data_IF_711949851683
#
_entry.id   IF_711949851683
#
_cell.length_a   1.000
_cell.length_b   1.000
_cell.length_c   1.000
_cell.angle_alpha   90.00
_cell.angle_beta   90.00
_cell.angle_gamma   90.00
#
_symmetry.space_group_name_H-M   'P 1'
#
loop_
_entity.id
_entity.type
_entity.pdbx_description
1 polymer ?
#
# COMPACT_ATOMS: atom_id res chain seq x y z
N UNK A 1 -7.22 -22.98 -4.02
CA UNK A 1 -6.84 -21.48 -4.15
C UNK A 1 -7.32 -20.40 -2.93
N UNK A 2 -5.50 -20.59 -1.97
CA UNK A 2 -6.02 -19.84 -0.98
C UNK A 2 -6.09 -17.95 -1.04
N UNK A 3 -7.07 -17.97 -0.80
CA UNK A 3 -7.11 -15.95 -1.15
C UNK A 3 -6.12 -15.64 0.13
N UNK A 4 -5.37 -15.03 -0.08
CA UNK A 4 -3.78 -14.41 0.70
C UNK A 4 -4.98 -13.52 1.10
N UNK A 5 -4.64 -12.92 2.42
CA UNK A 5 -5.29 -11.98 3.01
C UNK A 5 -4.24 -10.38 2.48
N UNK A 6 -4.79 -9.35 1.73
CA UNK A 6 -4.33 -8.30 1.62
C UNK A 6 -3.39 -7.78 2.72
N UNK A 7 -2.44 -6.77 2.28
CA UNK A 7 -1.64 -5.75 3.37
C UNK A 7 -2.04 -4.65 3.38
N UNK A 8 -2.04 -4.19 4.77
CA UNK A 8 -3.18 -2.80 5.53
C UNK A 8 -2.19 -1.82 5.41
N UNK A 9 -2.84 -0.57 5.05
CA UNK A 9 -1.93 0.37 5.11
C UNK A 9 -1.71 1.02 6.39
N UNK A 10 -0.68 0.78 6.55
CA UNK A 10 0.27 1.25 7.74
C UNK A 10 -0.48 2.83 8.27
N UNK A 11 -0.91 3.43 7.69
CA UNK A 11 -1.47 4.68 8.11
C UNK A 11 -2.82 4.66 8.60
N UNK A 12 -4.06 4.19 7.64
CA UNK A 12 -5.15 4.65 7.92
C UNK A 12 -5.94 2.97 8.30
N UNK A 13 -4.93 1.72 8.04
CA UNK A 13 -5.59 0.40 8.23
C UNK A 13 -6.38 -0.19 7.15
N UNK A 14 -6.56 0.14 6.51
CA UNK A 14 -7.36 0.07 5.27
C UNK A 14 -6.72 -1.25 4.40
N UNK A 15 -7.61 -2.05 3.69
CA UNK A 15 -6.80 -3.00 3.02
C UNK A 15 -6.18 -2.52 1.43
N UNK A 16 -5.09 -2.89 1.74
CA UNK A 16 -4.46 -2.62 -0.08
C UNK A 16 -4.62 -3.64 -1.33
N UNK A 17 -4.12 -3.20 -2.16
CA UNK A 17 -4.17 -4.00 -3.31
C UNK A 17 -3.51 -5.10 -3.81
N UNK A 18 -2.50 -5.50 -2.65
CA UNK A 18 -1.29 -6.17 -2.55
C UNK A 18 -1.31 -7.13 -1.30
N UNK A 19 -1.86 -8.39 -1.66
CA UNK A 19 -1.27 -9.95 -0.69
C UNK A 19 0.02 -9.68 -0.07
N UNK A 20 0.11 -10.31 1.38
CA UNK A 20 0.95 -10.15 2.20
C UNK A 20 2.01 -10.41 1.69
N UNK A 21 2.15 -11.86 0.52
CA UNK A 21 3.15 -12.05 -0.09
C UNK A 21 3.54 -11.79 -1.23
N UNK A 22 2.98 -11.00 -1.49
CA UNK A 22 3.85 -10.13 -2.94
C UNK A 22 5.06 -9.54 -2.78
N UNK A 23 6.22 -9.85 -3.96
CA UNK A 23 7.26 -9.07 -3.09
C UNK A 23 7.33 -8.07 -2.77
N UNK A 24 7.99 -6.75 -1.94
CA UNK A 24 7.76 -5.48 -2.31
C UNK A 24 9.03 -5.06 -2.98
N UNK A 25 9.35 -5.09 -3.78
CA UNK A 25 9.68 -4.89 -5.75
C UNK A 25 8.37 -4.84 -6.67
N UNK A 26 7.74 -5.28 -6.50
CA UNK A 26 6.40 -5.34 -7.45
C UNK A 26 5.32 -4.58 -6.90
N UNK A 27 5.35 -3.85 -5.41
CA UNK A 27 4.60 -3.03 -5.07
C UNK A 27 4.48 -2.33 -4.92
N UNK A 28 3.56 -1.30 -5.85
CA UNK A 28 3.52 0.22 -5.88
C UNK A 28 2.94 1.06 -4.47
N UNK A 29 3.96 2.15 -4.04
CA UNK A 29 3.21 3.10 -2.40
C UNK A 29 3.17 2.16 -1.31
N UNK A 30 4.50 1.03 -1.61
CA UNK A 30 5.48 0.80 -0.58
C UNK A 30 6.42 1.45 -0.46
N UNK A 31 6.63 1.75 1.43
CA UNK A 31 7.96 2.54 1.96
C UNK A 31 8.69 1.88 2.68
N UNK A 32 10.05 1.34 2.04
CA UNK A 32 10.63 0.88 2.68
C UNK A 32 11.53 0.53 3.66
N UNK A 33 10.83 -0.01 4.80
CA UNK A 33 10.96 -0.14 6.06
C UNK A 33 9.85 0.88 7.11
N UNK A 34 9.02 1.22 6.12
CA UNK A 34 7.74 1.65 6.71
C UNK A 34 6.32 0.69 6.64
N UNK A 35 6.61 -0.05 5.74
CA UNK A 35 5.30 -0.49 4.78
C UNK A 35 4.86 -0.13 3.83
N UNK A 36 3.35 -0.79 3.48
CA UNK A 36 2.61 -0.54 2.26
C UNK A 36 1.47 0.89 2.93
N UNK A 37 1.14 1.90 1.58
CA UNK A 37 0.14 2.38 1.03
C UNK A 37 -1.26 2.11 0.71
N UNK A 38 -2.26 2.76 0.74
CA UNK A 38 -2.87 2.85 0.17
C UNK A 38 -3.17 3.51 -1.11
N UNK A 39 -3.92 3.63 -2.11
CA UNK A 39 -3.67 4.72 -3.14
C UNK A 39 -4.25 6.07 -2.48
N UNK A 40 -5.24 6.56 -1.43
CA UNK A 40 -5.23 7.39 -1.08
C UNK A 40 -4.19 8.32 -0.06
N UNK A 41 -3.98 7.64 0.78
CA UNK A 41 -2.85 7.70 1.81
C UNK A 41 -1.37 8.35 0.98
N UNK A 42 -1.07 7.54 -0.21
CA UNK A 42 0.18 7.81 -0.89
C UNK A 42 -0.05 8.87 -1.50
N UNK A 43 -1.34 8.94 -2.43
CA UNK A 43 -1.58 10.60 -2.82
C UNK A 43 -1.12 11.53 -1.90
N UNK A 44 -1.85 11.89 -0.47
CA UNK A 44 -1.31 12.31 0.63
C UNK A 44 0.06 13.01 0.78
N UNK A 45 0.56 11.70 0.75
CA UNK A 45 2.28 11.76 1.71
C UNK A 45 2.66 12.30 0.22
N UNK A 46 2.76 11.71 -1.08
CA UNK A 46 3.24 12.53 -2.27
C UNK A 46 3.15 14.00 -2.66
N UNK A 47 1.71 14.47 -1.91
CA UNK A 47 1.43 15.52 -2.48
C UNK A 47 0.90 15.50 -3.76
N UNK A 48 0.08 14.84 -4.63
CA UNK A 48 -0.24 14.91 -5.74
C UNK A 48 -1.67 15.70 -5.87
N UNK A 49 -1.49 17.13 -5.56
CA UNK A 49 -2.62 17.58 -6.09
C UNK A 49 -2.38 17.66 -7.58
N UNK A 50 -3.99 17.12 -7.76
CA UNK A 50 -4.46 17.61 -9.06
C UNK A 50 -4.85 18.91 -9.14
N UNK A 51 -4.23 19.55 -9.85
CA UNK A 51 -4.79 21.05 -10.52
C UNK A 51 -5.38 21.53 -11.54
#
# INVERSE_FOLDING_TARGET
MSNLANDVCVLCGSETLYPTNTPINERVNYIKGAGQLCYSCSSDVYGYFED
#
